data_IF_421305406636
#
_entry.id   IF_421305406636
#
_cell.length_a   1.000
_cell.length_b   1.000
_cell.length_c   1.000
_cell.angle_alpha   90.00
_cell.angle_beta   90.00
_cell.angle_gamma   90.00
#
_symmetry.space_group_name_H-M   'P 1'
#
loop_
_entity.id
_entity.type
_entity.pdbx_description
1 polymer ?
#
# COMPACT_ATOMS: atom_id res chain seq x y z
N UNK A 1 -8.26 11.81 -5.02
CA UNK A 1 -8.92 10.63 -3.84
C UNK A 1 -8.06 9.11 -4.09
N UNK A 2 -7.75 8.57 -4.91
CA UNK A 2 -7.02 7.32 -5.35
C UNK A 2 -5.87 7.38 -5.50
N UNK A 3 -5.34 8.56 -5.59
CA UNK A 3 -3.63 8.88 -5.18
C UNK A 3 -3.26 8.99 -3.59
N UNK A 4 -4.62 8.56 -2.45
CA UNK A 4 -3.72 8.88 -1.17
C UNK A 4 -3.51 7.51 -0.94
N UNK A 5 -4.25 6.28 -1.64
CA UNK A 5 -4.00 5.02 -1.48
C UNK A 5 -2.60 4.26 -1.44
N UNK A 6 -2.58 3.08 -0.86
CA UNK A 6 -1.12 2.28 -0.76
C UNK A 6 -1.41 1.22 -2.05
N UNK A 7 -0.50 1.67 -3.10
CA UNK A 7 -0.46 0.85 -3.90
C UNK A 7 -0.24 -0.80 -4.16
N UNK A 8 0.65 -1.17 -2.86
CA UNK A 8 0.30 -2.52 -2.60
C UNK A 8 -0.60 -3.01 -1.98
N UNK A 9 -1.13 -2.51 -0.77
CA UNK A 9 -2.28 -2.94 0.11
C UNK A 9 -4.03 -2.13 0.01
N UNK A 10 -3.80 -0.88 -0.68
CA UNK A 10 -5.10 0.07 -0.32
C UNK A 10 -5.27 0.65 1.36
N UNK A 11 -4.54 0.70 1.88
CA UNK A 11 -4.38 1.43 2.71
C UNK A 11 -4.98 3.22 2.52
N UNK A 12 -5.25 3.83 3.34
CA UNK A 12 -5.75 5.19 2.90
C UNK A 12 -4.15 6.01 3.92
N UNK A 13 -3.85 6.78 3.27
CA UNK A 13 -2.50 7.40 3.78
C UNK A 13 -2.57 8.55 4.52
N UNK A 14 -3.69 9.43 3.63
CA UNK A 14 -3.93 11.01 4.07
C UNK A 14 -3.15 11.74 3.48
N UNK A 15 -1.95 10.88 2.80
CA UNK A 15 -0.96 12.05 1.38
C UNK A 15 -0.90 11.28 0.37
N UNK A 16 -0.58 11.63 -1.03
CA UNK A 16 0.04 11.24 -1.88
C UNK A 16 1.14 10.31 -2.31
N UNK A 17 1.39 9.32 -1.41
CA UNK A 17 2.91 8.45 -2.05
C UNK A 17 3.61 8.65 -3.05
N UNK A 18 3.02 9.22 -4.03
CA UNK A 18 3.44 9.05 -5.47
C UNK A 18 3.39 10.57 -6.08
N UNK A 19 3.31 11.45 -5.32
CA UNK A 19 3.25 12.62 -5.67
C UNK A 19 1.81 13.37 -6.58
N UNK A 20 1.76 14.48 -6.81
CA UNK A 20 0.36 14.94 -7.64
C UNK A 20 0.80 14.91 -9.10
N UNK A 21 1.84 14.34 -9.26
CA UNK A 21 2.28 13.55 -10.95
C UNK A 21 2.67 12.35 -11.07
N UNK A 22 1.84 11.33 -9.93
CA UNK A 22 2.26 10.05 -9.50
C UNK A 22 3.55 9.28 -10.17
N UNK A 23 4.52 10.26 -10.38
CA UNK A 23 6.16 9.50 -10.70
C UNK A 23 6.89 9.91 -9.24
N UNK A 24 7.08 10.62 -8.70
CA UNK A 24 7.69 11.39 -7.96
C UNK A 24 7.24 10.84 -6.40
N UNK A 25 8.11 9.71 -6.21
CA UNK A 25 7.62 8.91 -4.78
C UNK A 25 8.30 9.98 -3.50
N UNK A 26 7.24 9.76 -2.54
CA UNK A 26 8.07 10.84 -1.13
C UNK A 26 8.80 9.95 -0.47
N UNK A 27 9.08 8.37 -0.87
CA UNK A 27 9.78 7.47 0.18
C UNK A 27 9.03 7.19 1.88
N UNK A 28 8.41 7.65 1.73
CA UNK A 28 7.23 7.25 2.97
C UNK A 28 7.19 5.81 3.13
N UNK A 29 6.86 5.56 4.18
CA UNK A 29 6.60 3.49 4.60
C UNK A 29 5.40 3.66 5.14
N UNK A 30 4.71 2.60 4.15
CA UNK A 30 3.11 2.31 4.60
C UNK A 30 3.00 1.80 5.87
N UNK A 31 1.96 2.25 6.64
CA UNK A 31 2.36 1.77 8.10
C UNK A 31 1.43 0.45 8.25
N UNK A 32 1.19 0.08 7.08
CA UNK A 32 0.03 -1.26 6.54
C UNK A 32 0.91 -1.75 6.29
N UNK A 33 1.66 -2.39 5.00
CA UNK A 33 2.23 -3.47 4.45
C UNK A 33 3.68 -3.56 4.43
N UNK A 34 4.13 -2.60 4.78
CA UNK A 34 6.10 -1.57 4.95
C UNK A 34 6.16 -1.75 3.94
N UNK A 35 5.82 -1.32 2.49
CA UNK A 35 6.48 -0.91 1.27
C UNK A 35 6.88 0.54 2.01
N UNK A 36 8.27 0.56 1.30
CA UNK A 36 8.72 2.27 0.85
C UNK A 36 8.75 2.44 -0.16
N UNK A 37 7.66 4.05 -0.42
CA UNK A 37 7.18 4.37 -1.93
C UNK A 37 8.72 4.79 -2.87
N UNK A 38 8.49 4.02 -3.86
CA UNK A 38 9.24 4.17 -4.85
C UNK A 38 10.42 3.44 -5.09
N UNK A 39 10.68 2.62 -3.77
CA UNK A 39 11.42 1.58 -3.89
C UNK A 39 10.80 -0.14 -4.31
N UNK A 40 9.81 -0.75 -3.33
CA UNK A 40 9.14 -1.66 -3.82
C UNK A 40 7.92 -1.88 -4.63
N UNK A 41 7.52 -0.87 -4.43
CA UNK A 41 6.34 -0.07 -5.86
C UNK A 41 6.68 0.32 -6.90
N UNK A 42 7.58 0.54 -7.53
CA UNK A 42 8.31 1.75 -8.17
C UNK A 42 7.89 0.51 -9.76
N UNK A 43 7.66 -0.70 -9.69
CA UNK A 43 6.86 -1.27 -11.33
C UNK A 43 5.39 -2.21 -11.00
N UNK A 44 5.13 -2.29 -11.60
CA UNK A 44 3.52 -3.17 -11.90
C UNK A 44 4.06 -4.86 -11.02
N UNK A 45 5.49 -5.24 -11.56
CA UNK A 45 5.68 -6.68 -11.20
C UNK A 45 6.25 -6.22 -9.80
N UNK A 46 6.83 -5.76 -9.14
CA UNK A 46 7.61 -5.25 -7.91
C UNK A 46 6.25 -5.41 -7.05
N UNK A 47 5.44 -4.48 -7.73
CA UNK A 47 4.15 -4.13 -6.45
C UNK A 47 3.25 -5.36 -6.30
N UNK A 48 3.31 -6.53 -7.29
CA UNK A 48 2.21 -7.64 -7.39
C UNK A 48 3.30 -9.28 -6.48
N UNK A 49 4.50 -8.52 -6.61
CA UNK A 49 4.98 -9.47 -5.97
C UNK A 49 5.34 -9.36 -4.57
N UNK A 50 5.56 -7.88 -3.99
CA UNK A 50 4.79 -7.63 -2.54
C UNK A 50 4.26 -7.98 -1.92
N UNK A 51 2.64 -7.74 -2.61
CA UNK A 51 1.57 -8.10 -2.03
C UNK A 51 1.27 -9.50 -1.77
N UNK A 52 1.99 -10.08 -2.72
CA UNK A 52 2.22 -11.65 -2.93
C UNK A 52 2.46 -12.35 -1.40
N UNK A 53 3.81 -11.63 -1.47
CA UNK A 53 4.76 -12.20 -0.14
C UNK A 53 3.77 -11.73 1.37
N UNK A 54 3.24 -10.04 1.25
CA UNK A 54 2.61 -9.82 1.88
C UNK A 54 1.42 -10.39 2.58
N UNK A 55 0.68 -10.68 1.78
CA UNK A 55 -0.66 -11.87 1.89
C UNK A 55 -0.24 -12.85 2.48
N UNK A 56 0.78 -13.67 1.95
CA UNK A 56 1.10 -14.92 2.24
C UNK A 56 1.46 -15.05 3.38
N UNK A 57 2.19 -13.72 4.41
CA UNK A 57 2.60 -13.41 5.70
C UNK A 57 1.79 -12.93 6.11
N UNK A 58 0.52 -13.38 6.02
CA UNK A 58 -0.80 -13.13 6.70
C UNK A 58 -1.14 -11.59 6.86
N UNK A 59 -0.90 -11.09 6.02
CA UNK A 59 -1.15 -9.49 6.11
C UNK A 59 -0.77 -8.69 6.85
N UNK A 60 0.87 -9.36 7.64
CA UNK A 60 1.29 -8.92 9.33
C UNK A 60 1.56 -7.13 8.91
N UNK A 61 0.72 -6.63 9.89
CA UNK A 61 1.03 -4.83 10.20
C UNK A 61 2.52 -4.28 10.10
N UNK A 62 2.68 -3.40 9.19
CA UNK A 62 4.53 -2.83 10.21
C UNK A 62 4.14 -2.16 10.62
N UNK A 63 3.43 -1.13 11.53
CA UNK A 63 3.02 -0.53 12.30
C UNK A 63 1.32 -1.32 13.10
N UNK A 64 1.82 -2.61 13.88
CA UNK A 64 0.50 -2.57 14.44
C UNK A 64 -0.25 -2.04 15.54
N UNK A 65 0.26 -0.70 15.77
CA UNK A 65 -1.01 0.17 16.60
C UNK A 65 -1.89 0.69 15.74
N UNK A 66 -1.12 1.31 14.36
CA UNK A 66 -2.51 1.82 13.47
C UNK A 66 -2.96 0.97 12.84
N UNK A 67 -3.48 -0.07 13.36
CA UNK A 67 -4.61 -1.59 13.07
C UNK A 67 -5.89 -1.32 13.75
N UNK A 68 -6.91 -0.97 12.72
CA UNK A 68 -8.02 -1.00 13.63
C UNK A 68 -8.22 -2.46 13.94
N UNK A 69 -9.28 -2.97 14.97
CA UNK A 69 -9.67 -4.18 15.94
C UNK A 69 -10.86 -4.54 14.29
N UNK A 70 -11.59 -3.27 13.99
CA UNK A 70 -12.21 -4.12 12.69
C UNK A 70 -11.91 -4.42 11.45
N UNK A 71 -10.76 -4.68 11.59
CA UNK A 71 -9.63 -4.59 10.01
C UNK A 71 -10.39 -5.91 9.21
N UNK A 72 -10.30 -5.15 8.10
CA UNK A 72 -9.88 -6.83 6.96
C UNK A 72 -9.60 -6.49 6.10
N UNK A 73 -8.50 -7.63 5.41
CA UNK A 73 -8.69 -7.75 4.03
C UNK A 73 -9.31 -7.14 2.82
N UNK A 74 -10.36 -7.93 2.93
CA UNK A 74 -11.55 -8.48 2.03
C UNK A 74 -12.09 -6.93 2.08
N UNK A 75 -11.92 -5.95 2.86
CA UNK A 75 -12.15 -4.67 2.50
C UNK A 75 -11.54 -3.68 1.94
N UNK A 76 -9.98 -3.81 2.89
CA UNK A 76 -8.91 -2.70 2.49
C UNK A 76 -8.33 -2.85 1.12
N UNK A 77 -8.16 -4.20 0.68
CA UNK A 77 -7.64 -4.14 -0.69
C UNK A 77 -9.02 -3.60 -1.73
N UNK A 78 -10.25 -3.41 -1.86
CA UNK A 78 -10.73 -2.87 -3.03
C UNK A 78 -10.59 -1.51 -3.08
N UNK A 79 -9.46 -0.63 -2.23
CA UNK A 79 -9.18 0.96 -2.48
C UNK A 79 -7.80 0.52 -3.11
N UNK A 80 -7.42 -0.15 -3.43
CA UNK A 80 -6.28 -0.44 -4.05
C UNK A 80 -7.11 -0.02 -5.27
N UNK A 81 -6.03 1.50 -6.10
CA UNK A 81 -6.18 1.87 -7.14
C UNK A 81 -6.62 1.24 -8.16
N UNK A 82 -7.22 1.44 -9.55
CA UNK A 82 -7.66 0.69 -10.50
C UNK A 82 -6.46 -0.33 -11.07
N UNK A 83 -5.43 0.71 -11.46
CA UNK A 83 -4.56 0.49 -12.56
C UNK A 83 -3.56 -0.42 -11.97
N UNK A 84 -3.54 -0.37 -10.25
CA UNK A 84 -2.37 -1.22 -9.64
C UNK A 84 -3.37 -2.91 -8.98
N UNK A 85 -4.35 -2.88 -9.25
CA UNK A 85 -4.78 -4.39 -8.86
C UNK A 85 -4.21 -5.95 -9.37
#
# INVERSE_FOLDING_TARGET
MEKEYCRICGYRLGFEPWGDDEKTPNYEICPCCGVEFGNEDCTMKSIKEYRKSWIKSGCKWFDPSKRATTWSWENQQRHIPREFR
#
